data_IF_115989805157
#
_entry.id   IF_115989805157
#
_cell.length_a   1.000
_cell.length_b   1.000
_cell.length_c   1.000
_cell.angle_alpha   90.00
_cell.angle_beta   90.00
_cell.angle_gamma   90.00
#
_symmetry.space_group_name_H-M   'P 1'
#
loop_
_entity.id
_entity.type
_entity.pdbx_description
1 polymer ?
#
# COMPACT_ATOMS: atom_id res chain seq x y z
N UNK A 1 9.02 -24.49 -15.32
CA UNK A 1 10.47 -23.80 -15.05
C UNK A 1 10.34 -22.33 -14.59
N UNK A 2 9.94 -21.83 -13.15
CA UNK A 2 10.48 -20.37 -12.82
C UNK A 2 11.55 -19.33 -13.53
N UNK A 3 10.77 -18.10 -13.91
CA UNK A 3 11.51 -17.19 -15.16
C UNK A 3 12.64 -16.85 -13.48
N UNK A 4 13.70 -16.94 -14.08
CA UNK A 4 14.56 -16.24 -13.23
C UNK A 4 14.59 -15.20 -12.94
N UNK A 5 13.84 -14.11 -14.05
CA UNK A 5 13.54 -12.41 -13.04
C UNK A 5 12.04 -12.20 -14.01
N UNK A 6 11.56 -11.72 -13.02
CA UNK A 6 10.49 -10.93 -13.81
C UNK A 6 10.41 -9.78 -13.86
N UNK A 7 10.18 -9.03 -15.12
CA UNK A 7 10.43 -7.32 -15.57
C UNK A 7 8.83 -6.66 -15.52
N UNK A 8 8.37 -6.12 -14.25
CA UNK A 8 6.97 -5.45 -14.05
C UNK A 8 7.00 -5.16 -15.40
N UNK A 9 7.59 -4.34 -15.92
CA UNK A 9 6.76 -3.52 -17.48
C UNK A 9 6.02 -4.24 -18.29
N UNK A 10 6.33 -5.71 -18.10
CA UNK A 10 5.81 -6.94 -19.14
C UNK A 10 5.19 -7.35 -18.56
N UNK A 11 4.48 -7.28 -17.12
CA UNK A 11 3.02 -7.68 -16.76
C UNK A 11 2.09 -6.76 -16.88
N UNK A 12 0.72 -7.66 -16.96
CA UNK A 12 -0.36 -6.67 -16.90
C UNK A 12 -1.34 -7.39 -16.31
N UNK A 13 -1.00 -6.62 -14.84
CA UNK A 13 -2.20 -7.28 -13.89
C UNK A 13 -3.50 -6.47 -13.84
N UNK A 14 -4.53 -7.79 -13.51
CA UNK A 14 -5.82 -7.06 -13.38
C UNK A 14 -5.61 -6.40 -12.18
N UNK A 15 -6.82 -4.68 -12.46
CA UNK A 15 -6.99 -4.36 -11.61
C UNK A 15 -8.36 -5.22 -10.53
N UNK A 16 -7.49 -4.95 -9.24
CA UNK A 16 -8.46 -5.26 -8.28
C UNK A 16 -9.54 -3.93 -7.57
N UNK A 17 -10.10 -3.91 -7.39
CA UNK A 17 -10.75 -2.64 -6.82
C UNK A 17 -11.22 -3.21 -5.44
N UNK A 18 -11.54 -1.83 -4.55
CA UNK A 18 -11.55 -2.33 -2.84
C UNK A 18 -11.42 -3.15 -2.11
N UNK A 19 -10.16 -4.16 -2.73
CA UNK A 19 -9.45 -4.86 -2.04
C UNK A 19 -9.04 -4.61 -0.33
N UNK A 20 -8.52 -3.31 -0.12
CA UNK A 20 -8.48 -2.96 1.66
C UNK A 20 -9.88 -3.55 2.10
N UNK A 21 -9.10 -4.34 3.23
CA UNK A 21 -10.16 -4.89 4.10
C UNK A 21 -10.11 -3.73 5.59
N UNK A 22 -9.42 -2.99 5.66
CA UNK A 22 -9.24 -1.95 6.91
C UNK A 22 -10.37 -1.26 7.10
N UNK A 23 -10.65 -0.56 8.40
CA UNK A 23 -11.85 -0.13 8.50
C UNK A 23 -12.00 1.11 7.84
N UNK A 24 -12.64 1.92 7.23
CA UNK A 24 -13.08 3.26 6.67
C UNK A 24 -13.35 4.11 8.47
N UNK A 25 -12.66 4.92 8.72
CA UNK A 25 -12.79 5.82 9.73
C UNK A 25 -13.24 7.26 9.50
N UNK A 26 -13.04 7.70 8.07
CA UNK A 26 -13.29 9.27 7.58
C UNK A 26 -13.51 8.91 5.81
N UNK A 27 -15.09 9.89 4.84
CA UNK A 27 -14.44 9.53 3.79
C UNK A 27 -15.12 8.27 2.97
N UNK A 28 -14.89 8.03 1.85
CA UNK A 28 -15.41 7.03 0.93
C UNK A 28 -14.16 6.53 0.32
N UNK A 29 -12.94 6.36 0.63
CA UNK A 29 -12.09 5.94 -0.36
C UNK A 29 -12.11 4.70 -1.00
N UNK A 30 -11.40 4.69 -2.13
CA UNK A 30 -11.50 3.70 -3.14
C UNK A 30 -10.48 3.18 -3.09
N UNK A 31 -10.08 2.01 -3.32
CA UNK A 31 -8.54 2.02 -3.85
C UNK A 31 -8.26 0.77 -4.55
N UNK A 32 -7.29 0.94 -5.70
CA UNK A 32 -7.25 0.06 -6.94
C UNK A 32 -5.31 -0.59 -6.51
N UNK A 33 -5.87 -1.85 -6.36
CA UNK A 33 -4.53 -2.56 -6.73
C UNK A 33 -4.36 -3.51 -8.13
N UNK A 34 -3.11 -3.22 -8.48
CA UNK A 34 -2.14 -4.02 -9.36
C UNK A 34 -0.88 -4.70 -9.52
N UNK A 35 -1.61 -5.97 -8.99
CA UNK A 35 -0.76 -6.80 -8.40
C UNK A 35 0.21 -7.60 -9.42
N UNK A 36 1.49 -6.60 -9.07
CA UNK A 36 2.09 -6.93 -10.61
C UNK A 36 2.72 -8.29 -10.67
N UNK A 37 2.97 -8.70 -9.37
CA UNK A 37 3.97 -9.64 -9.13
C UNK A 37 3.50 -10.45 -7.61
N UNK A 38 3.44 -12.10 -7.77
CA UNK A 38 2.96 -12.62 -6.66
C UNK A 38 4.11 -14.16 -6.75
N UNK A 39 4.58 -13.79 -5.33
CA UNK A 39 5.77 -15.72 -5.29
C UNK A 39 4.54 -16.73 -5.46
N UNK A 40 5.58 -17.74 -5.49
CA UNK A 40 4.67 -19.24 -5.95
C UNK A 40 3.93 -19.91 -4.48
N UNK A 41 4.68 -19.20 -3.74
CA UNK A 41 3.93 -19.30 -1.89
C UNK A 41 3.16 -18.98 -1.42
N UNK A 42 2.71 -17.33 -2.35
CA UNK A 42 1.59 -16.00 -2.16
C UNK A 42 2.44 -15.19 -0.66
N UNK A 43 3.44 -15.67 -0.27
CA UNK A 43 4.03 -14.71 0.55
C UNK A 43 4.33 -13.47 0.55
N UNK A 44 4.45 -13.34 -1.13
CA UNK A 44 5.22 -11.90 -1.33
C UNK A 44 4.28 -11.11 -2.57
N UNK A 45 3.77 -9.91 -2.41
CA UNK A 45 3.18 -9.65 -3.77
C UNK A 45 3.83 -8.14 -3.90
N UNK A 46 3.87 -7.89 -5.03
CA UNK A 46 4.57 -6.82 -5.47
C UNK A 46 3.75 -5.60 -6.34
N UNK A 47 3.68 -4.54 -6.35
CA UNK A 47 2.74 -4.08 -7.44
C UNK A 47 2.31 -2.33 -7.38
N UNK A 48 1.52 -1.93 -7.80
CA UNK A 48 0.95 -0.44 -7.43
C UNK A 48 -0.29 -0.28 -6.80
N UNK A 49 -0.29 0.49 -5.77
CA UNK A 49 -1.57 0.77 -5.29
C UNK A 49 -2.00 2.08 -5.45
N UNK A 50 -3.60 2.30 -5.15
CA UNK A 50 -3.81 3.83 -5.70
C UNK A 50 -5.21 3.96 -4.82
N UNK A 51 -5.37 4.98 -3.89
CA UNK A 51 -6.19 5.33 -3.20
C UNK A 51 -6.59 6.49 -3.31
N UNK A 52 -7.85 7.26 -3.23
CA UNK A 52 -8.87 8.82 -3.55
C UNK A 52 -8.60 8.60 -1.84
N UNK A 53 -8.75 10.25 -1.43
CA UNK A 53 -8.61 10.69 -0.26
C UNK A 53 -9.75 9.94 0.84
N UNK A 54 -9.47 9.62 2.15
CA UNK A 54 -10.11 9.40 2.79
C UNK A 54 -8.92 8.77 3.99
N UNK A 55 -9.96 8.16 5.17
CA UNK A 55 -9.13 7.62 6.50
C UNK A 55 -9.27 6.26 6.65
N UNK A 56 -8.24 5.63 7.29
CA UNK A 56 -8.61 4.03 7.29
C UNK A 56 -7.97 3.99 9.14
N UNK A 57 -8.83 2.74 9.77
CA UNK A 57 -8.03 2.00 10.63
C UNK A 57 -7.10 0.87 10.24
N UNK A 58 -5.62 1.31 10.68
CA UNK A 58 -4.39 0.00 10.20
C UNK A 58 -4.24 -0.96 11.27
N UNK A 59 -4.34 -1.98 10.82
CA UNK A 59 -3.50 -3.21 11.18
C UNK A 59 -1.94 -3.74 10.56
N UNK A 60 -0.93 -3.91 10.46
CA UNK A 60 -0.41 -4.04 9.87
C UNK A 60 0.42 -5.93 10.37
N UNK A 61 0.00 -6.75 10.20
CA UNK A 61 0.15 -8.27 10.19
C UNK A 61 1.69 -8.93 9.28
N UNK A 62 1.82 -8.03 8.53
CA UNK A 62 3.38 -8.44 7.58
C UNK A 62 4.14 -7.18 7.73
N UNK A 63 5.16 -7.44 6.82
CA UNK A 63 6.10 -6.54 6.43
C UNK A 63 5.74 -5.35 5.03
N UNK A 64 5.61 -4.07 4.94
CA UNK A 64 5.57 -3.43 3.96
C UNK A 64 6.59 -2.71 3.25
N UNK A 65 7.04 -2.91 2.26
CA UNK A 65 7.74 -1.75 1.82
C UNK A 65 6.79 -0.92 0.73
N UNK A 66 7.06 0.75 0.80
CA UNK A 66 6.11 1.26 0.03
C UNK A 66 7.35 2.62 -0.54
N UNK A 67 6.97 3.38 -1.52
CA UNK A 67 7.53 4.18 -2.05
C UNK A 67 6.56 4.88 -2.81
N UNK A 68 6.13 5.75 -2.77
CA UNK A 68 5.04 7.16 -2.79
C UNK A 68 5.26 7.41 -4.16
N UNK A 69 4.95 7.28 -5.14
CA UNK A 69 4.99 8.08 -6.79
C UNK A 69 4.71 9.54 -6.83
N UNK A 70 3.08 9.54 -6.33
CA UNK A 70 2.09 10.48 -6.40
C UNK A 70 1.11 10.90 -4.76
N UNK A 71 0.83 11.81 -4.40
CA UNK A 71 0.23 12.27 -3.58
C UNK A 71 0.53 12.19 -2.23
N UNK A 72 -0.24 12.37 -1.28
CA UNK A 72 0.22 12.63 0.21
C UNK A 72 -0.90 12.31 1.07
N UNK A 73 -0.15 11.48 2.04
CA UNK A 73 -0.48 10.82 3.23
C UNK A 73 0.07 10.59 4.37
N UNK A 74 -1.06 11.16 5.08
CA UNK A 74 -0.48 11.02 6.92
C UNK A 74 -0.69 9.92 7.75
N UNK A 75 0.50 9.33 7.90
CA UNK A 75 0.23 8.01 8.64
C UNK A 75 0.29 8.15 10.96
N UNK A 76 -0.35 7.83 11.48
CA UNK A 76 -0.12 8.40 12.78
C UNK A 76 -0.42 6.31 13.12
N UNK A 77 0.56 6.35 14.13
CA UNK A 77 1.04 5.24 14.70
C UNK A 77 0.51 5.45 16.33
N UNK A 78 -0.18 4.30 16.57
CA UNK A 78 -0.91 4.52 18.36
C UNK A 78 0.30 4.91 18.85
N UNK A 79 -0.28 6.06 19.42
CA UNK A 79 0.85 6.99 20.53
C UNK A 79 1.68 7.29 20.19
N UNK A 80 2.16 7.68 19.15
CA UNK A 80 3.22 8.14 18.34
C UNK A 80 2.85 9.94 17.57
N UNK A 81 3.53 10.41 17.40
CA UNK A 81 3.57 11.55 16.17
C UNK A 81 3.21 11.45 14.91
N UNK A 82 2.31 11.80 14.06
CA UNK A 82 1.79 11.63 12.88
C UNK A 82 3.39 11.91 11.74
N UNK A 83 3.64 11.14 10.65
CA UNK A 83 4.35 11.02 9.44
C UNK A 83 3.99 11.35 8.62
N UNK A 84 4.42 12.34 7.74
CA UNK A 84 4.15 13.14 6.42
C UNK A 84 4.65 12.37 5.74
N UNK A 85 3.55 12.20 4.53
CA UNK A 85 4.52 11.09 3.48
C UNK A 85 4.42 11.61 2.34
N UNK A 86 5.12 11.74 1.49
CA UNK A 86 4.40 12.50 -0.03
C UNK A 86 5.48 11.82 -0.87
N UNK A 87 4.70 12.09 -2.64
CA UNK A 87 5.48 11.85 -3.46
C UNK A 87 6.95 11.63 -3.33
N UNK A 88 7.81 10.65 -3.77
CA UNK A 88 9.33 10.54 -4.02
C UNK A 88 9.28 9.72 -2.76
N UNK A 89 8.96 10.24 -1.35
CA UNK A 89 8.96 9.33 0.08
C UNK A 89 9.00 7.42 -0.05
N UNK A 90 10.43 7.06 0.67
CA UNK A 90 10.45 5.48 0.45
C UNK A 90 10.27 4.98 2.23
N UNK A 91 9.47 4.29 2.18
CA UNK A 91 9.41 4.16 4.10
C UNK A 91 8.67 2.49 3.97
N UNK A 92 8.83 1.62 5.16
CA UNK A 92 8.53 0.67 5.55
C UNK A 92 7.83 0.46 6.52
N UNK A 93 6.59 -0.33 6.28
CA UNK A 93 5.75 -0.37 7.72
C UNK A 93 6.07 -1.88 8.16
N UNK A 94 6.59 -1.57 9.84
CA UNK A 94 6.99 -3.38 10.06
C UNK A 94 5.34 -3.70 10.79
N UNK A 95 5.78 -5.11 10.38
CA UNK A 95 4.47 -6.33 11.85
C UNK A 95 4.40 -5.70 13.28
N UNK A 96 3.05 -5.68 13.43
CA UNK A 96 2.31 -4.90 14.44
C UNK A 96 2.20 -3.73 14.47
N UNK A 97 2.64 -2.62 13.54
CA UNK A 97 1.99 -1.01 13.25
C UNK A 97 0.50 -1.33 13.21
N UNK A 98 -0.19 -0.55 13.95
CA UNK A 98 -1.31 -0.28 14.65
C UNK A 98 -1.82 1.39 14.53
N UNK A 99 -2.97 1.72 13.52
CA UNK A 99 -3.15 3.49 13.92
C UNK A 99 -3.95 3.70 12.88
N UNK A 100 -3.56 4.92 12.20
CA UNK A 100 -4.33 5.57 11.26
C UNK A 100 -3.58 5.94 9.72
N UNK A 101 -4.55 5.44 8.97
CA UNK A 101 -3.64 6.13 7.35
C UNK A 101 -4.52 7.01 6.48
N UNK A 102 -4.49 8.08 7.13
CA UNK A 102 -5.31 9.25 6.34
C UNK A 102 -4.80 9.92 4.85
N UNK A 103 -5.22 9.34 3.92
CA UNK A 103 -5.12 9.59 2.77
C UNK A 103 -5.24 11.33 2.26
N UNK A 104 -4.76 12.25 2.40
CA UNK A 104 -5.13 13.78 1.87
C UNK A 104 -5.11 13.81 0.44
N UNK A 105 -4.39 13.45 -0.20
CA UNK A 105 -4.68 14.06 -1.84
C UNK A 105 -4.26 12.28 -2.32
N UNK A 106 -5.01 12.04 -3.61
CA UNK A 106 -4.61 10.76 -4.02
C UNK A 106 -3.61 10.24 -4.13
N UNK A 107 -3.04 9.48 -3.73
CA UNK A 107 -1.98 8.47 -3.20
C UNK A 107 -2.11 7.21 -4.87
N UNK A 108 -0.61 7.04 -5.07
CA UNK A 108 0.07 5.81 -5.83
C UNK A 108 1.43 5.75 -5.60
N UNK A 109 1.27 4.58 -4.62
CA UNK A 109 2.97 3.59 -4.33
C UNK A 109 2.93 2.11 -4.79
N UNK A 110 4.46 2.04 -5.55
CA UNK A 110 4.79 0.47 -5.54
C UNK A 110 4.85 0.50 -3.74
N UNK A 111 4.29 -1.06 -3.96
CA UNK A 111 4.85 -1.75 -2.70
C UNK A 111 4.97 -3.45 -2.68
N UNK A 112 5.94 -3.60 -1.93
CA UNK A 112 5.92 -4.99 -1.23
C UNK A 112 5.18 -5.11 -0.17
N UNK A 113 4.58 -6.44 0.14
CA UNK A 113 4.30 -6.89 0.84
C UNK A 113 4.12 -8.47 1.22
N UNK A 114 5.15 -8.47 2.62
CA UNK A 114 5.70 -9.85 2.86
C UNK A 114 5.22 -10.38 4.41
#
# INVERSE_FOLDING_TARGET
MSKPITVLRDTHPLPVLDACKWEKLEGDPHTVNLNAYTSEDGSKIMGTWICTPGKWYVEYVKWEYCHFQEGYCVITPEGMEPIHLRAGDIFVVEPGMKGTWEVVETVRKYFVFA
#
